data_IF_144221858121
#
_entry.id   IF_144221858121
#
_cell.length_a   1.000
_cell.length_b   1.000
_cell.length_c   1.000
_cell.angle_alpha   90.00
_cell.angle_beta   90.00
_cell.angle_gamma   90.00
#
_symmetry.space_group_name_H-M   'P 1'
#
loop_
_entity.id
_entity.type
_entity.pdbx_description
1 polymer ?
#
# COMPACT_ATOMS: atom_id res chain seq x y z
N UNK A 1 11.41 23.36 3.57
CA UNK A 1 10.39 24.02 2.49
C UNK A 1 9.33 22.87 2.08
N UNK A 2 7.97 22.57 2.74
CA UNK A 2 7.16 21.77 2.44
C UNK A 2 6.74 21.43 1.04
N UNK A 3 6.90 20.14 0.53
CA UNK A 3 6.80 19.56 -0.87
C UNK A 3 5.42 19.92 -1.23
N UNK A 4 5.14 20.94 -2.42
CA UNK A 4 3.65 20.83 -3.00
C UNK A 4 4.42 20.65 -4.99
N UNK A 5 4.30 19.51 -5.06
CA UNK A 5 4.63 18.90 -6.50
C UNK A 5 2.98 17.96 -6.60
N UNK A 6 1.39 17.94 -6.14
CA UNK A 6 0.94 17.20 -7.21
C UNK A 6 0.46 17.45 -8.39
N UNK A 7 1.30 16.73 -9.35
CA UNK A 7 1.11 17.20 -10.91
C UNK A 7 0.76 15.40 -11.05
N UNK A 8 -0.35 15.65 -11.14
CA UNK A 8 -0.88 14.45 -11.43
C UNK A 8 -1.23 14.26 -13.20
N UNK A 9 -0.25 13.57 -13.34
CA UNK A 9 0.16 12.89 -14.65
C UNK A 9 -0.90 12.53 -15.76
N UNK A 10 -1.24 13.74 -16.32
CA UNK A 10 -2.81 13.67 -16.66
C UNK A 10 -2.06 12.08 -18.01
N UNK A 11 -3.16 11.43 -17.96
CA UNK A 11 -2.94 9.81 -19.30
C UNK A 11 -4.68 10.21 -19.61
N UNK A 12 -4.66 10.81 -20.93
CA UNK A 12 -5.56 10.25 -21.66
C UNK A 12 -5.89 8.96 -21.89
N UNK A 13 -6.98 8.45 -21.55
CA UNK A 13 -6.81 7.48 -21.79
C UNK A 13 -7.08 7.04 -23.05
N UNK A 14 -6.23 5.79 -23.90
CA UNK A 14 -5.50 5.53 -25.16
C UNK A 14 -6.99 4.91 -25.90
N UNK A 15 -8.48 5.22 -25.55
CA UNK A 15 -9.53 4.60 -26.25
C UNK A 15 -10.88 5.76 -26.27
N UNK A 16 -11.33 6.40 -27.42
CA UNK A 16 -12.68 7.19 -27.22
C UNK A 16 -13.95 6.48 -26.47
N UNK A 17 -13.54 4.88 -26.40
CA UNK A 17 -14.47 4.23 -25.67
C UNK A 17 -14.96 4.93 -24.27
N UNK A 18 -13.32 5.15 -23.84
CA UNK A 18 -13.34 5.43 -22.08
C UNK A 18 -14.10 6.91 -22.12
N UNK A 19 -14.21 7.55 -22.96
CA UNK A 19 -14.66 9.05 -22.91
C UNK A 19 -16.35 9.41 -23.42
N UNK A 20 -16.80 7.85 -23.24
CA UNK A 20 -18.31 7.72 -23.99
C UNK A 20 -18.97 6.96 -22.48
N UNK A 21 -19.47 7.31 -22.24
CA UNK A 21 -20.87 7.17 -21.21
C UNK A 21 -21.12 7.97 -20.16
N UNK A 22 -22.17 7.82 -18.69
CA UNK A 22 -21.87 8.23 -17.78
C UNK A 22 -20.83 8.81 -17.06
N UNK A 23 -20.22 9.61 -16.30
CA UNK A 23 -19.31 9.89 -15.69
C UNK A 23 -19.29 8.60 -14.21
N UNK A 24 -17.99 8.27 -13.84
CA UNK A 24 -18.24 6.51 -13.12
C UNK A 24 -16.49 6.95 -12.79
N UNK A 25 -16.43 7.42 -11.24
CA UNK A 25 -15.16 7.03 -10.56
C UNK A 25 -15.31 5.51 -9.76
N UNK A 26 -13.61 4.88 -10.47
CA UNK A 26 -13.18 3.41 -10.22
C UNK A 26 -11.97 3.13 -10.03
N UNK A 27 -11.43 2.11 -9.32
CA UNK A 27 -10.32 1.74 -9.27
C UNK A 27 -10.08 1.65 -10.78
N UNK A 28 -8.66 1.50 -10.72
CA UNK A 28 -7.96 1.34 -12.10
C UNK A 28 -7.85 -0.28 -12.00
N UNK A 29 -7.50 -0.98 -11.01
CA UNK A 29 -6.78 -2.20 -10.90
C UNK A 29 -7.40 -2.74 -9.59
N UNK A 30 -7.95 -4.32 -9.54
CA UNK A 30 -8.64 -5.04 -8.46
C UNK A 30 -7.76 -5.13 -7.50
N UNK A 31 -6.52 -5.63 -7.55
CA UNK A 31 -5.10 -6.16 -7.00
C UNK A 31 -4.06 -5.25 -7.48
N UNK A 32 -3.03 -4.98 -5.97
CA UNK A 32 -1.82 -4.30 -5.84
C UNK A 32 -1.53 -5.01 -4.52
N UNK A 33 -0.13 -5.03 -5.06
CA UNK A 33 1.30 -5.81 -4.06
C UNK A 33 2.08 -4.34 -3.99
N UNK A 34 2.36 -4.30 -2.38
CA UNK A 34 3.45 -3.91 -2.01
C UNK A 34 3.91 -4.81 -0.88
N UNK A 35 5.29 -3.86 -0.74
CA UNK A 35 6.43 -5.06 0.45
C UNK A 35 6.12 -4.39 1.59
N UNK A 36 6.16 -5.12 2.30
CA UNK A 36 6.05 -4.75 4.26
C UNK A 36 7.05 -3.52 4.42
N UNK A 37 8.31 -3.62 4.01
CA UNK A 37 8.92 -2.37 4.22
C UNK A 37 8.73 -1.30 3.01
N UNK A 38 7.74 -1.18 2.53
CA UNK A 38 7.77 -0.26 1.25
C UNK A 38 7.15 1.28 1.62
N UNK A 39 7.18 1.41 3.15
CA UNK A 39 6.48 2.58 3.64
C UNK A 39 5.09 2.92 3.37
N UNK A 40 5.31 3.12 1.90
CA UNK A 40 3.46 3.57 0.93
C UNK A 40 3.28 2.22 -0.07
N UNK A 41 1.51 1.83 0.41
CA UNK A 41 1.07 1.41 -0.47
C UNK A 41 0.30 2.36 -1.56
N UNK A 42 0.20 2.16 -3.14
CA UNK A 42 -0.25 3.73 -3.76
C UNK A 42 -1.35 2.55 -4.96
N UNK A 43 -2.44 2.83 -4.64
CA UNK A 43 -3.50 1.84 -5.56
C UNK A 43 -3.93 4.33 -6.52
N UNK A 44 -4.54 3.45 -7.51
CA UNK A 44 -4.78 4.46 -8.92
C UNK A 44 -6.51 4.04 -9.22
N UNK A 45 -6.81 5.61 -8.83
CA UNK A 45 -8.43 5.89 -9.06
C UNK A 45 -8.67 6.52 -10.55
N UNK A 46 -9.78 6.28 -11.18
CA UNK A 46 -9.75 6.73 -12.30
C UNK A 46 -11.13 6.87 -12.73
N UNK A 47 -11.67 8.65 -13.64
CA UNK A 47 -12.60 9.04 -13.61
C UNK A 47 -12.56 8.79 -15.28
N UNK A 48 -13.78 7.46 -15.39
CA UNK A 48 -14.16 7.37 -17.12
C UNK A 48 -15.14 8.58 -16.97
N UNK A 49 -15.94 8.05 -18.77
CA UNK A 49 -16.93 9.07 -19.08
C UNK A 49 -16.55 9.87 -19.63
N UNK A 50 -17.34 10.98 -19.97
CA UNK A 50 -17.86 12.27 -20.49
C UNK A 50 -16.79 13.48 -19.94
N UNK A 51 -16.39 14.33 -20.54
CA UNK A 51 -15.38 15.25 -20.04
C UNK A 51 -16.38 16.05 -18.94
N UNK A 52 -16.36 16.33 -17.73
CA UNK A 52 -16.74 17.25 -17.05
C UNK A 52 -15.78 18.36 -16.18
N UNK A 53 -15.91 19.66 -16.49
CA UNK A 53 -15.39 20.56 -15.69
C UNK A 53 -15.59 20.64 -14.27
N UNK A 54 -16.52 20.44 -13.33
CA UNK A 54 -16.62 20.40 -12.34
C UNK A 54 -15.73 19.34 -11.10
N UNK A 55 -15.22 20.07 -9.90
CA UNK A 55 -14.33 18.95 -9.10
C UNK A 55 -15.62 18.24 -8.54
N UNK A 56 -14.86 16.96 -8.14
CA UNK A 56 -15.90 15.73 -7.46
C UNK A 56 -15.03 15.50 -6.86
N UNK A 57 -15.24 15.16 -5.33
CA UNK A 57 -14.88 14.66 -3.63
C UNK A 57 -15.74 13.21 -4.08
N UNK A 58 -14.52 11.93 -3.85
CA UNK A 58 -14.73 10.70 -3.45
C UNK A 58 -14.64 10.66 -1.88
N UNK A 59 -15.02 9.50 -1.41
CA UNK A 59 -14.82 9.21 -0.37
C UNK A 59 -14.12 7.78 -0.02
N UNK A 60 -13.36 7.41 0.52
CA UNK A 60 -13.06 6.23 0.79
C UNK A 60 -12.84 5.44 2.40
N UNK A 61 -12.77 4.03 2.29
CA UNK A 61 -12.24 3.65 3.25
C UNK A 61 -10.92 2.18 3.42
N UNK A 62 -10.81 2.08 4.49
CA UNK A 62 -9.90 0.42 4.46
C UNK A 62 -10.48 0.01 5.24
N UNK A 63 -10.24 -1.71 4.41
CA UNK A 63 -10.99 -2.74 5.72
C UNK A 63 -10.43 -3.91 5.65
N UNK A 64 -10.46 -4.17 6.67
CA UNK A 64 -9.40 -5.45 7.31
C UNK A 64 -10.33 -6.67 6.56
N UNK A 65 -9.07 -7.86 6.32
CA UNK A 65 -9.11 -8.72 5.50
C UNK A 65 -8.32 -10.07 6.44
N UNK A 66 -7.27 -10.07 6.23
CA UNK A 66 -6.32 -10.68 7.19
C UNK A 66 -5.12 -9.78 7.57
N UNK A 67 -4.46 -9.03 6.91
CA UNK A 67 -3.87 -7.67 7.47
C UNK A 67 -4.79 -6.89 8.45
N UNK A 68 -4.49 -6.67 9.61
CA UNK A 68 -5.20 -5.25 10.96
C UNK A 68 -4.80 -4.31 10.80
N UNK A 69 -5.79 -3.22 11.01
CA UNK A 69 -5.21 -2.26 11.31
C UNK A 69 -4.54 -1.73 12.18
N UNK A 70 -3.28 -1.10 12.32
CA UNK A 70 -2.74 -0.87 13.46
C UNK A 70 -1.91 -1.87 13.23
N UNK A 71 -1.76 -2.63 12.99
CA UNK A 71 -0.36 -3.98 13.16
C UNK A 71 0.20 -3.51 11.80
N UNK A 72 -0.68 -3.67 10.43
CA UNK A 72 -0.04 -4.04 9.29
C UNK A 72 -0.22 -2.88 8.40
N UNK A 73 -1.15 -1.90 8.52
CA UNK A 73 -1.57 -0.61 8.33
C UNK A 73 -2.22 0.04 8.72
N UNK A 74 -2.12 1.86 8.82
CA UNK A 74 -2.84 2.93 9.21
C UNK A 74 -3.95 2.75 8.54
N UNK A 75 -5.36 2.81 9.52
CA UNK A 75 -6.49 2.28 8.87
C UNK A 75 -7.00 3.94 8.04
N UNK A 76 -7.71 4.03 7.40
CA UNK A 76 -8.23 5.04 6.92
C UNK A 76 -9.79 5.08 6.79
N UNK A 77 -10.60 5.93 7.80
CA UNK A 77 -12.23 5.66 7.96
C UNK A 77 -13.07 6.38 6.80
N UNK A 78 -12.72 8.08 6.88
CA UNK A 78 -12.96 8.66 6.25
C UNK A 78 -12.48 9.83 5.14
N UNK A 79 -11.52 9.08 4.19
CA UNK A 79 -10.84 9.09 3.27
C UNK A 79 -11.64 10.40 2.26
N UNK A 80 -10.66 11.00 1.86
CA UNK A 80 -10.95 11.58 0.46
C UNK A 80 -10.45 12.22 -0.97
N UNK A 81 -10.77 12.07 -1.51
CA UNK A 81 -9.99 12.48 -3.14
C UNK A 81 -10.91 12.78 -3.63
N UNK A 82 -10.26 14.53 -3.80
CA UNK A 82 -10.78 15.27 -4.89
C UNK A 82 -10.12 15.33 -6.36
N UNK A 83 -11.11 15.01 -6.86
CA UNK A 83 -10.82 15.20 -8.61
C UNK A 83 -11.51 16.65 -8.89
N UNK A 84 -10.46 17.39 -9.24
CA UNK A 84 -10.26 18.58 -9.88
C UNK A 84 -10.97 18.67 -11.58
N UNK A 85 -11.23 19.44 -12.42
CA UNK A 85 -12.09 19.81 -13.52
C UNK A 85 -10.67 19.32 -14.27
N UNK A 86 -11.31 18.02 -15.09
CA UNK A 86 -10.69 17.46 -16.34
C UNK A 86 -9.60 16.30 -15.94
N UNK A 87 -9.39 16.46 -14.23
CA UNK A 87 -8.44 14.99 -14.26
C UNK A 87 -9.20 13.61 -14.38
N UNK A 88 -8.27 12.82 -14.66
CA UNK A 88 -9.20 11.57 -15.28
C UNK A 88 -8.38 10.46 -14.14
N UNK A 89 -7.22 10.79 -13.57
CA UNK A 89 -6.66 10.07 -12.92
C UNK A 89 -5.97 10.63 -11.53
N UNK A 90 -5.96 9.73 -9.88
CA UNK A 90 -5.17 10.00 -8.79
C UNK A 90 -5.28 8.57 -8.32
N UNK A 91 -4.19 8.81 -6.89
CA UNK A 91 -4.15 7.87 -6.52
C UNK A 91 -4.11 8.28 -4.66
N UNK A 92 -4.18 6.77 -4.03
CA UNK A 92 -4.55 6.79 -2.69
C UNK A 92 -3.44 6.14 -2.37
N UNK A 93 -2.34 7.19 -1.08
CA UNK A 93 -1.07 6.10 -0.71
C UNK A 93 -1.79 5.94 0.88
N UNK A 94 -1.91 4.30 1.38
CA UNK A 94 -1.74 3.99 2.30
C UNK A 94 -0.68 4.08 3.07
N UNK A 95 -0.29 3.80 4.41
CA UNK A 95 0.85 4.01 5.44
C UNK A 95 0.75 2.19 5.02
N UNK A 96 2.13 1.44 5.05
CA UNK A 96 2.24 0.58 5.43
C UNK A 96 2.88 0.11 6.71
N UNK A 97 2.80 -0.38 8.08
CA UNK A 97 3.42 -0.32 8.84
C UNK A 97 4.92 -1.75 9.04
N UNK A 98 5.45 -1.37 9.20
CA UNK A 98 7.08 -2.50 8.57
C UNK A 98 7.48 -2.71 10.29
N UNK A 99 7.77 -3.95 10.44
CA UNK A 99 7.90 -4.61 11.74
C UNK A 99 8.94 -5.67 11.78
N UNK A 100 9.13 -6.58 12.32
CA UNK A 100 10.00 -7.77 12.23
C UNK A 100 9.80 -8.99 12.92
N UNK A 101 8.60 -9.42 12.62
CA UNK A 101 7.84 -10.63 12.39
C UNK A 101 7.68 -11.43 11.22
N UNK A 102 8.11 -13.08 11.49
CA UNK A 102 8.21 -13.77 10.16
C UNK A 102 6.74 -14.09 9.69
N UNK A 103 5.82 -13.40 8.96
CA UNK A 103 4.83 -13.31 8.52
C UNK A 103 4.16 -13.77 7.53
N UNK A 104 3.17 -14.20 7.42
CA UNK A 104 2.64 -14.77 6.02
C UNK A 104 2.23 -13.32 5.02
N UNK A 105 2.29 -13.62 3.48
CA UNK A 105 1.55 -13.00 2.95
C UNK A 105 0.11 -12.40 3.53
N UNK A 106 -0.25 -11.09 3.67
CA UNK A 106 -1.72 -10.67 4.18
C UNK A 106 -2.04 -9.78 3.39
N UNK A 107 -3.53 -9.37 3.02
CA UNK A 107 -4.43 -8.66 2.49
C UNK A 107 -4.95 -7.63 3.55
N UNK A 108 -5.54 -6.64 2.81
CA UNK A 108 -6.65 -5.66 2.85
C UNK A 108 -7.38 -4.70 2.00
N UNK A 109 -8.45 -4.29 1.85
CA UNK A 109 -8.97 -3.58 1.37
C UNK A 109 -9.27 -2.19 1.44
N UNK A 110 -9.31 -1.84 0.02
CA UNK A 110 -9.67 -0.01 -0.30
C UNK A 110 -11.14 0.03 -0.68
N UNK A 111 -11.83 0.61 -0.34
CA UNK A 111 -13.23 0.66 -0.84
C UNK A 111 -13.63 2.14 -1.12
N UNK A 112 -14.86 2.59 -2.10
CA UNK A 112 -15.33 4.26 -2.88
C UNK A 112 -16.10 3.56 -1.61
N UNK A 113 -16.76 4.36 -1.36
CA UNK A 113 -17.67 4.86 -0.26
C UNK A 113 -18.96 5.23 -1.16
N UNK A 114 -18.37 6.64 -1.66
CA UNK A 114 -19.79 7.73 -2.03
C UNK A 114 -18.80 8.56 -2.83
N UNK A 115 -19.56 9.53 -3.66
CA UNK A 115 -19.17 10.58 -4.22
C UNK A 115 -19.98 11.42 -3.80
N UNK A 116 -19.78 12.87 -3.67
CA UNK A 116 -20.75 13.70 -3.50
C UNK A 116 -20.26 14.33 -4.92
N UNK A 117 -21.15 14.04 -6.31
CA UNK A 117 -21.74 15.17 -7.03
C UNK A 117 -22.99 14.31 -7.51
N UNK A 118 -23.89 14.95 -8.07
CA UNK A 118 -24.66 14.64 -8.75
C UNK A 118 -24.55 13.73 -9.95
N UNK A 119 -23.36 14.76 -11.03
CA UNK A 119 -23.44 13.99 -12.24
C UNK A 119 -22.28 13.16 -12.23
N UNK A 120 -22.08 12.43 -11.14
CA UNK A 120 -20.59 11.34 -11.65
C UNK A 120 -21.36 10.05 -10.24
N UNK A 121 -21.05 9.10 -10.95
CA UNK A 121 -21.72 7.42 -10.19
C UNK A 121 -20.09 6.98 -9.59
N UNK A 122 -20.13 6.34 -8.55
CA UNK A 122 -18.98 5.49 -8.60
C UNK A 122 -19.33 4.17 -9.25
N UNK A 123 -18.32 3.85 -10.16
CA UNK A 123 -17.99 2.79 -10.90
C UNK A 123 -18.26 1.55 -10.58
N UNK A 124 -17.84 0.25 -11.47
CA UNK A 124 -18.10 -1.49 -11.05
C UNK A 124 -16.74 -1.52 -9.91
N UNK A 125 -15.19 -1.10 -10.39
CA UNK A 125 -14.74 -1.30 -9.43
C UNK A 125 -14.76 -0.61 -8.21
N UNK A 126 -15.47 -0.34 -7.64
CA UNK A 126 -15.09 0.20 -5.93
C UNK A 126 -14.55 -0.30 -5.11
N UNK A 127 -14.10 -1.61 -5.15
CA UNK A 127 -13.34 -1.89 -4.05
C UNK A 127 -11.71 -2.77 -4.69
N UNK A 128 -10.46 -2.50 -4.28
CA UNK A 128 -9.54 -2.78 -4.47
C UNK A 128 -8.46 -3.88 -3.65
N UNK A 129 -7.79 -5.10 -3.80
CA UNK A 129 -6.97 -4.99 -2.77
C UNK A 129 -5.88 -5.30 -2.65
N UNK A 130 -5.19 -4.62 -1.30
CA UNK A 130 -3.55 -4.69 -1.51
C UNK A 130 -2.86 -6.18 -1.12
N UNK A 131 -2.40 -6.79 -1.34
CA UNK A 131 -1.23 -7.77 -0.38
C UNK A 131 -0.09 -7.26 -0.23
N UNK A 132 0.35 -7.27 1.14
CA UNK A 132 1.40 -7.25 1.68
C UNK A 132 2.55 -8.34 1.95
N UNK A 133 3.14 -8.15 1.08
CA UNK A 133 4.13 -9.40 1.09
C UNK A 133 5.37 -9.02 1.71
N UNK A 134 5.72 -9.65 3.29
CA UNK A 134 6.40 -9.76 4.10
C UNK A 134 7.55 -9.96 3.98
N UNK A 135 8.70 -9.23 3.87
CA UNK A 135 10.19 -9.22 3.71
C UNK A 135 11.07 -9.41 4.71
N UNK A 136 10.52 -9.76 6.11
CA UNK A 136 11.52 -10.73 7.17
C UNK A 136 11.41 -12.51 7.03
N UNK A 137 12.25 -12.68 7.69
CA UNK A 137 12.56 -14.14 7.51
C UNK A 137 13.51 -14.68 9.10
N UNK A 138 12.78 -14.92 9.92
CA UNK A 138 13.11 -15.44 11.15
C UNK A 138 14.10 -16.49 11.15
N UNK A 139 14.14 -17.28 10.20
CA UNK A 139 15.57 -18.01 9.94
C UNK A 139 16.71 -18.03 9.55
N UNK A 140 17.03 -16.39 9.00
CA UNK A 140 17.98 -16.01 8.49
C UNK A 140 18.57 -15.43 10.00
N UNK A 141 17.58 -14.41 10.59
CA UNK A 141 17.99 -13.67 11.87
C UNK A 141 18.53 -15.25 13.36
N UNK A 142 17.64 -15.96 12.87
CA UNK A 142 18.12 -17.25 14.03
C UNK A 142 19.58 -17.60 13.47
N UNK A 143 19.78 -17.84 12.08
CA UNK A 143 21.10 -18.24 11.51
C UNK A 143 22.36 -17.60 11.95
N UNK A 144 22.04 -16.03 11.78
CA UNK A 144 22.82 -14.84 11.81
C UNK A 144 23.40 -14.87 13.15
N UNK A 145 22.51 -14.98 14.65
CA UNK A 145 22.75 -15.22 15.97
C UNK A 145 23.48 -16.22 15.95
N UNK A 146 23.23 -17.48 15.61
CA UNK A 146 24.40 -19.00 15.84
C UNK A 146 25.18 -18.68 14.94
N UNK A 147 25.76 -17.92 14.26
CA UNK A 147 26.87 -18.04 13.25
C UNK A 147 28.05 -16.82 14.08
N UNK A 148 27.56 -15.93 14.73
CA UNK A 148 27.92 -14.95 15.69
C UNK A 148 28.09 -15.63 17.13
N UNK A 149 26.91 -16.53 17.64
CA UNK A 149 27.73 -17.51 18.84
C UNK A 149 28.73 -18.28 18.71
N UNK A 150 28.70 -18.46 17.44
CA UNK A 150 30.08 -20.10 17.12
C UNK A 150 31.38 -18.97 17.05
N UNK A 151 31.22 -18.20 16.08
CA UNK A 151 32.24 -17.20 16.02
C UNK A 151 32.71 -16.67 17.64
N UNK A 152 32.13 -16.17 18.32
CA UNK A 152 32.66 -15.89 19.46
C UNK A 152 32.98 -16.68 20.71
N UNK A 153 32.31 -17.94 20.50
CA UNK A 153 32.83 -19.23 20.89
C UNK A 153 34.38 -20.21 20.62
N UNK A 154 34.32 -19.78 19.38
CA UNK A 154 35.24 -19.89 18.86
C UNK A 154 36.88 -18.78 19.17
N UNK A 155 36.25 -17.90 19.33
CA UNK A 155 36.99 -16.97 19.61
C UNK A 155 37.07 -17.27 21.64
N UNK A 156 36.55 -17.10 22.46
CA UNK A 156 36.58 -17.54 23.60
C UNK A 156 37.78 -18.88 23.81
N UNK A 157 37.59 -19.94 23.26
CA UNK A 157 38.13 -21.54 23.08
C UNK A 157 39.59 -21.58 23.65
N UNK A 158 40.52 -20.49 22.87
CA UNK A 158 41.84 -20.62 23.04
C UNK A 158 42.01 -20.14 24.04
N UNK A 159 41.16 -20.07 25.30
CA UNK A 159 41.79 -19.82 26.32
C UNK A 159 41.51 -20.83 27.64
N UNK A 160 41.00 -21.71 27.10
CA UNK A 160 40.50 -23.14 28.17
C UNK A 160 41.97 -24.18 28.33
N UNK A 161 42.43 -23.60 27.51
CA UNK A 161 44.05 -25.00 27.89
C UNK A 161 45.43 -24.37 28.87
N UNK A 162 44.94 -23.64 29.22
CA UNK A 162 45.96 -23.07 30.17
C UNK A 162 45.81 -23.32 31.75
N UNK A 163 45.10 -23.79 32.30
CA UNK A 163 44.70 -24.77 33.53
C UNK A 163 45.04 -26.22 33.74
N UNK A 164 45.24 -27.22 33.29
CA UNK A 164 45.55 -28.20 33.49
C UNK A 164 46.86 -28.28 34.08
N UNK A 165 47.79 -27.74 33.10
CA UNK A 165 49.13 -27.44 34.24
C UNK A 165 50.30 -26.92 34.73
N UNK A 166 49.75 -27.24 36.23
CA UNK A 166 49.80 -26.72 37.16
C UNK A 166 49.80 -27.61 38.63
#
# INVERSE_FOLDING_TARGET
MLGTCDVARVRYPDDTSSLMGEPAIEFVKANYVAKENCGWARVFVTRRGKKHRGDHVVHYETLDITAQANHDYVPVKDGRLVFLGQEYEKYIDIEIIDDKHDEKDETFGVELTSVVDDEVTLGGKRRTIITIVSDDNALMNVVNVHKLMGHYMQKLSPYRTSWMDQ
#
